data_IF_126425175543
#
_entry.id   IF_126425175543
#
_cell.length_a   1.000
_cell.length_b   1.000
_cell.length_c   1.000
_cell.angle_alpha   90.00
_cell.angle_beta   90.00
_cell.angle_gamma   90.00
#
_symmetry.space_group_name_H-M   'P 1'
#
loop_
_entity.id
_entity.type
_entity.pdbx_description
1 polymer ?
#
# COMPACT_ATOMS: atom_id res chain seq x y z
N UNK A 1 28.27 27.48 13.70
CA UNK A 1 28.34 26.00 14.84
C UNK A 1 29.40 25.54 14.01
N UNK A 2 30.56 24.93 14.52
CA UNK A 2 31.76 24.44 13.98
C UNK A 2 31.44 22.88 14.86
N UNK A 3 31.15 22.22 14.39
CA UNK A 3 30.92 20.36 14.82
C UNK A 3 32.30 20.39 14.81
N UNK A 4 32.91 19.21 15.46
CA UNK A 4 34.05 19.06 15.13
C UNK A 4 34.07 17.02 14.96
N UNK A 5 32.98 16.68 15.55
CA UNK A 5 32.47 15.34 15.88
C UNK A 5 31.37 14.89 16.22
N UNK A 6 30.57 14.01 16.16
CA UNK A 6 29.31 13.67 16.38
C UNK A 6 29.02 12.00 16.05
N UNK A 7 28.45 11.78 17.24
CA UNK A 7 28.35 9.97 17.37
C UNK A 7 26.73 9.92 17.58
N UNK A 8 26.24 8.93 16.97
CA UNK A 8 24.90 8.39 17.28
C UNK A 8 25.12 6.73 18.29
N UNK A 9 24.87 7.17 19.72
CA UNK A 9 25.04 6.26 20.34
C UNK A 9 23.97 5.80 20.08
N UNK A 10 23.37 4.15 19.92
CA UNK A 10 22.16 3.21 20.26
C UNK A 10 22.62 1.99 21.36
N UNK A 11 23.80 2.16 21.42
CA UNK A 11 23.54 0.74 22.78
C UNK A 11 22.92 1.25 23.65
N UNK A 12 21.26 0.51 23.49
CA UNK A 12 20.09 0.64 24.58
C UNK A 12 20.10 -0.18 25.64
N UNK A 13 20.01 -0.08 26.73
CA UNK A 13 19.70 -0.98 27.94
C UNK A 13 18.70 -2.28 27.50
N UNK A 14 19.27 -3.57 27.45
CA UNK A 14 18.67 -4.55 27.67
C UNK A 14 19.49 -5.57 28.72
N UNK A 15 18.08 -6.89 28.93
CA UNK A 15 18.75 -7.38 29.86
C UNK A 15 20.12 -7.89 30.18
N UNK A 16 20.00 -8.70 29.02
CA UNK A 16 20.97 -9.83 28.30
C UNK A 16 22.75 -8.61 28.59
N UNK A 17 22.49 -7.44 28.28
CA UNK A 17 23.90 -6.08 27.68
C UNK A 17 23.88 -6.05 29.34
N UNK A 18 22.93 -5.65 29.72
CA UNK A 18 23.21 -5.06 31.32
C UNK A 18 23.59 -6.75 32.47
N UNK A 19 23.55 -7.32 31.89
CA UNK A 19 24.18 -8.16 32.68
C UNK A 19 25.30 -9.24 32.44
N UNK A 20 26.21 -9.15 30.99
CA UNK A 20 27.52 -8.80 30.33
C UNK A 20 28.21 -7.93 30.90
N UNK A 21 27.74 -6.70 31.22
CA UNK A 21 28.69 -5.47 31.68
C UNK A 21 29.03 -5.52 33.18
N UNK A 22 28.28 -6.73 33.93
CA UNK A 22 28.54 -7.41 35.61
C UNK A 22 29.22 -7.90 35.67
N UNK A 23 30.03 -8.77 34.46
CA UNK A 23 30.50 -10.03 34.55
C UNK A 23 32.05 -9.29 35.21
N UNK A 24 32.11 -10.65 36.92
CA UNK A 24 33.23 -9.84 37.46
C UNK A 24 32.73 -8.87 38.28
N UNK A 25 31.62 -8.38 38.29
CA UNK A 25 31.54 -7.24 39.34
C UNK A 25 30.29 -7.96 40.36
N UNK A 26 30.18 -6.66 41.69
CA UNK A 26 29.21 -7.09 42.26
C UNK A 26 27.55 -6.98 41.85
N UNK A 27 26.72 -7.71 42.22
CA UNK A 27 25.08 -7.67 42.06
C UNK A 27 24.61 -8.48 43.65
N UNK A 28 23.60 -8.02 43.62
CA UNK A 28 22.69 -8.24 44.68
C UNK A 28 22.07 -9.53 44.17
N UNK A 29 21.82 -10.94 45.03
CA UNK A 29 20.83 -11.68 44.57
C UNK A 29 19.50 -11.61 46.04
N UNK A 30 18.79 -11.28 45.47
CA UNK A 30 17.25 -11.27 46.35
C UNK A 30 16.13 -12.30 46.17
N UNK A 31 16.05 -12.48 47.59
CA UNK A 31 14.89 -13.79 47.41
C UNK A 31 13.84 -12.95 47.33
N UNK A 32 12.75 -13.86 46.64
CA UNK A 32 10.93 -13.25 45.91
C UNK A 32 10.43 -13.59 47.26
N UNK A 33 10.59 -13.76 48.45
CA UNK A 33 9.96 -14.68 49.58
C UNK A 33 10.16 -13.58 50.98
N UNK A 34 11.50 -13.67 51.03
CA UNK A 34 12.09 -12.74 52.06
C UNK A 34 12.92 -11.17 51.91
N UNK A 35 12.44 -11.15 50.57
CA UNK A 35 12.77 -9.96 49.97
C UNK A 35 14.73 -9.89 50.69
N UNK A 36 15.36 -10.52 51.37
CA UNK A 36 16.50 -10.22 51.69
C UNK A 36 17.43 -10.18 50.48
N UNK A 37 18.50 -9.82 50.50
CA UNK A 37 19.56 -9.31 49.26
C UNK A 37 20.73 -9.62 49.76
N UNK A 38 21.53 -10.81 48.71
CA UNK A 38 23.30 -11.66 49.44
C UNK A 38 23.47 -10.52 48.02
N UNK A 39 25.02 -10.11 48.92
CA UNK A 39 25.94 -9.99 47.76
C UNK A 39 26.69 -10.75 47.60
N UNK A 40 26.62 -10.79 45.68
CA UNK A 40 27.42 -11.41 44.95
C UNK A 40 28.29 -11.12 43.94
N UNK A 41 29.30 -11.84 43.68
CA UNK A 41 30.22 -11.44 42.15
C UNK A 41 29.06 -12.35 41.22
N UNK A 42 29.08 -11.83 39.63
CA UNK A 42 28.73 -12.44 38.86
C UNK A 42 29.82 -13.15 38.02
N UNK A 43 30.13 -14.08 37.88
CA UNK A 43 30.85 -14.77 37.56
C UNK A 43 30.65 -15.18 35.39
N UNK A 44 29.75 -15.54 35.31
CA UNK A 44 29.08 -15.44 34.21
C UNK A 44 27.62 -15.21 33.59
N UNK A 45 27.13 -15.27 32.00
CA UNK A 45 26.02 -15.34 32.12
C UNK A 45 26.17 -16.02 30.45
N UNK A 46 24.76 -16.77 30.15
CA UNK A 46 24.79 -17.69 29.36
C UNK A 46 23.54 -17.51 28.77
N UNK A 47 23.25 -17.58 27.64
CA UNK A 47 21.97 -17.38 26.54
C UNK A 47 20.58 -17.50 27.75
N UNK A 48 19.22 -16.68 27.10
CA UNK A 48 18.22 -16.62 28.10
C UNK A 48 18.84 -16.25 29.19
N UNK A 49 19.58 -15.57 29.59
CA UNK A 49 19.96 -15.28 31.18
C UNK A 49 20.02 -15.55 32.11
N UNK A 50 20.46 -16.64 31.99
CA UNK A 50 21.05 -17.97 32.70
C UNK A 50 22.75 -17.28 33.41
N UNK A 51 22.33 -17.25 34.77
CA UNK A 51 23.60 -16.75 35.57
C UNK A 51 24.50 -17.98 36.52
N UNK A 52 25.56 -18.06 36.52
CA UNK A 52 26.72 -18.07 37.52
C UNK A 52 27.17 -17.20 38.66
N UNK A 53 27.17 -16.83 39.56
CA UNK A 53 27.25 -16.67 40.85
C UNK A 53 28.07 -16.81 41.89
N UNK A 54 29.15 -16.21 42.50
CA UNK A 54 29.94 -16.60 43.91
C UNK A 54 29.24 -15.35 44.96
N UNK A 55 28.94 -16.07 45.84
CA UNK A 55 28.27 -15.37 46.99
C UNK A 55 29.74 -14.41 47.83
N UNK A 56 29.34 -13.45 47.98
CA UNK A 56 30.55 -12.74 48.25
C UNK A 56 31.31 -13.50 49.50
N UNK A 57 30.35 -13.81 50.82
CA UNK A 57 31.05 -13.96 51.93
C UNK A 57 31.04 -14.81 52.46
N UNK A 58 30.37 -16.33 51.81
CA UNK A 58 30.46 -17.70 51.88
C UNK A 58 31.34 -18.53 50.79
N UNK A 59 31.67 -17.89 49.93
CA UNK A 59 32.09 -18.12 48.30
C UNK A 59 31.20 -19.75 47.79
N UNK A 60 30.04 -19.70 48.25
CA UNK A 60 29.10 -20.36 47.53
C UNK A 60 29.09 -20.03 46.14
N UNK A 61 28.89 -21.18 45.41
CA UNK A 61 28.42 -21.20 43.58
C UNK A 61 27.22 -20.77 43.77
N UNK A 62 26.27 -19.92 43.18
CA UNK A 62 24.96 -20.11 42.45
C UNK A 62 24.82 -20.59 40.91
N UNK A 63 24.24 -21.38 40.31
CA UNK A 63 23.75 -22.10 39.02
C UNK A 63 22.57 -21.51 38.62
N UNK A 64 22.03 -20.77 38.22
CA UNK A 64 20.81 -20.85 37.66
C UNK A 64 19.73 -20.15 38.88
N UNK A 65 19.97 -19.73 39.61
CA UNK A 65 19.18 -19.22 41.36
C UNK A 65 18.13 -18.77 40.57
N UNK A 66 16.96 -19.19 41.00
CA UNK A 66 15.74 -18.76 41.18
C UNK A 66 15.65 -17.33 42.13
N UNK A 67 16.34 -16.69 41.85
CA UNK A 67 16.06 -15.19 42.23
C UNK A 67 15.67 -13.81 42.07
N UNK A 68 15.76 -13.16 41.98
CA UNK A 68 16.32 -11.49 41.17
C UNK A 68 17.42 -11.18 41.36
N UNK A 69 18.01 -10.41 40.26
CA UNK A 69 19.53 -10.19 40.38
C UNK A 69 19.15 -8.62 40.16
N UNK A 70 19.83 -7.76 41.21
CA UNK A 70 19.50 -6.44 41.44
C UNK A 70 21.11 -6.15 41.30
N UNK A 71 20.85 -4.99 39.88
CA UNK A 71 22.05 -4.54 39.83
C UNK A 71 22.26 -3.15 40.56
N UNK A 72 23.39 -2.31 41.16
CA UNK A 72 23.35 -1.49 42.04
C UNK A 72 23.61 0.18 41.03
N UNK A 73 24.21 0.03 39.72
CA UNK A 73 23.28 0.84 38.52
C UNK A 73 23.72 0.55 37.67
N UNK A 74 23.41 1.77 36.42
CA UNK A 74 23.68 1.83 35.13
C UNK A 74 24.80 1.42 34.60
N UNK A 75 25.26 0.43 34.23
CA UNK A 75 26.73 0.75 33.79
C UNK A 75 27.15 1.57 32.65
N UNK A 76 28.21 2.05 32.77
CA UNK A 76 28.88 3.18 31.57
C UNK A 76 28.56 2.73 30.32
N UNK A 77 28.58 3.17 29.25
CA UNK A 77 28.45 2.80 27.51
C UNK A 77 27.10 2.55 27.46
N UNK A 78 25.67 2.09 28.40
CA UNK A 78 24.41 1.87 28.20
C UNK A 78 23.47 2.41 28.45
N UNK A 79 22.58 3.06 26.98
CA UNK A 79 21.81 4.41 27.26
C UNK A 79 20.37 3.59 27.35
N UNK A 80 19.40 4.57 27.27
CA UNK A 80 17.94 4.56 27.87
C UNK A 80 17.04 4.66 26.49
N UNK A 81 17.73 6.03 25.84
CA UNK A 81 17.42 5.96 24.45
C UNK A 81 18.39 6.45 23.72
N UNK A 82 18.37 6.36 22.23
CA UNK A 82 19.20 6.56 21.50
C UNK A 82 19.49 8.15 21.41
N UNK A 83 21.02 8.58 21.37
CA UNK A 83 21.49 10.08 21.37
C UNK A 83 22.62 10.28 20.37
N UNK A 84 22.26 11.63 19.99
CA UNK A 84 23.59 12.29 19.07
C UNK A 84 24.26 13.10 19.92
N UNK A 85 25.66 12.76 19.63
CA UNK A 85 26.39 13.49 20.85
C UNK A 85 27.22 14.07 19.80
N UNK A 86 27.47 15.37 20.32
CA UNK A 86 28.18 16.41 19.39
C UNK A 86 29.51 16.92 20.45
N UNK A 87 30.75 17.07 19.78
CA UNK A 87 31.46 18.03 20.18
C UNK A 87 31.68 18.96 19.43
N UNK A 88 31.43 19.83 20.23
CA UNK A 88 31.19 21.19 19.57
C UNK A 88 32.41 22.25 19.83
N UNK A 89 33.20 22.93 18.40
CA UNK A 89 34.43 23.76 19.09
C UNK A 89 33.27 25.20 20.03
N UNK A 90 34.26 26.18 19.46
CA UNK A 90 33.23 27.72 20.11
C UNK A 90 31.81 28.20 19.24
N UNK A 91 30.87 28.09 20.10
CA UNK A 91 29.90 28.15 19.13
C UNK A 91 29.51 30.07 19.99
N UNK A 92 28.87 30.47 19.37
CA UNK A 92 28.20 32.12 19.48
C UNK A 92 26.07 31.86 19.47
N UNK A 93 25.96 30.60 19.00
CA UNK A 93 24.60 30.62 18.50
C UNK A 93 23.85 29.74 19.71
N UNK A 94 22.55 29.92 20.26
CA UNK A 94 22.06 29.24 21.25
C UNK A 94 21.37 28.07 20.58
N UNK A 95 20.53 28.24 19.21
CA UNK A 95 19.78 27.66 18.39
C UNK A 95 20.50 26.50 17.35
N UNK A 96 20.70 25.39 17.73
CA UNK A 96 20.93 24.83 16.40
C UNK A 96 19.86 24.04 15.60
N UNK A 97 19.68 24.08 13.94
CA UNK A 97 19.16 23.28 12.99
C UNK A 97 19.81 22.16 12.65
N UNK A 98 19.29 21.08 13.01
CA UNK A 98 19.37 19.50 12.80
C UNK A 98 18.79 18.93 11.87
N UNK A 99 19.00 18.04 10.94
CA UNK A 99 18.55 17.53 9.22
C UNK A 99 19.04 16.26 9.61
N UNK A 100 18.47 15.15 9.79
CA UNK A 100 18.51 13.84 9.47
C UNK A 100 17.51 12.75 8.85
N UNK A 101 18.03 11.88 8.22
CA UNK A 101 17.57 11.30 8.12
C UNK A 101 16.89 9.87 9.03
N UNK A 102 15.56 9.25 9.20
CA UNK A 102 14.97 8.35 10.51
C UNK A 102 14.36 7.03 9.31
N UNK A 103 14.53 5.85 10.20
CA UNK A 103 13.61 5.11 9.80
C UNK A 103 12.43 4.92 10.48
N UNK A 104 11.50 3.97 10.11
CA UNK A 104 10.18 3.65 10.98
C UNK A 104 8.88 4.35 10.70
N UNK A 105 9.28 5.71 10.05
CA UNK A 105 8.20 6.30 9.01
C UNK A 105 7.62 5.00 7.70
N UNK A 106 6.38 5.44 7.96
CA UNK A 106 5.45 4.63 6.77
C UNK A 106 4.31 5.72 6.65
N UNK A 107 4.06 6.22 5.05
CA UNK A 107 2.94 6.20 4.93
C UNK A 107 2.28 6.05 3.49
N UNK A 108 0.74 5.55 3.39
CA UNK A 108 0.07 4.71 2.17
C UNK A 108 -1.17 5.88 1.84
N UNK A 109 -1.69 6.26 1.04
CA UNK A 109 -3.03 6.59 0.84
C UNK A 109 -4.03 5.34 0.74
N UNK A 110 -4.84 6.14 1.15
CA UNK A 110 -6.39 5.18 1.09
C UNK A 110 -7.64 5.72 0.56
N UNK A 111 -8.61 5.36 -0.11
CA UNK A 111 -9.76 6.39 -0.57
C UNK A 111 -10.95 5.34 -0.60
N UNK A 112 -11.91 6.27 -0.06
CA UNK A 112 -13.39 5.67 -0.12
C UNK A 112 -14.29 6.57 -1.01
N UNK A 113 -14.94 5.22 -1.62
CA UNK A 113 -15.98 5.87 -2.77
C UNK A 113 -16.91 5.37 -2.30
N UNK A 114 -18.00 6.38 -2.27
CA UNK A 114 -19.27 6.26 -2.18
C UNK A 114 -20.22 6.45 -3.80
N UNK A 115 -21.02 4.98 -4.13
CA UNK A 115 -21.68 5.04 -5.18
C UNK A 115 -22.85 5.31 -4.99
N UNK A 116 -23.56 6.48 -5.69
CA UNK A 116 -24.66 7.11 -5.73
C UNK A 116 -25.29 6.54 -7.02
N UNK A 117 -26.28 7.22 -7.00
CA UNK A 117 -27.11 6.76 -8.98
C UNK A 117 -26.40 6.80 -10.27
N UNK A 118 -25.75 8.38 -10.08
CA UNK A 118 -25.12 8.89 -11.13
C UNK A 118 -23.59 9.61 -11.48
N UNK A 119 -23.42 10.06 -9.62
CA UNK A 119 -22.26 10.35 -9.42
C UNK A 119 -21.81 9.38 -8.24
N UNK A 120 -20.11 9.51 -8.09
CA UNK A 120 -19.91 8.86 -7.17
C UNK A 120 -19.05 10.54 -6.37
N UNK A 121 -18.82 10.13 -4.54
CA UNK A 121 -17.99 10.97 -3.73
C UNK A 121 -16.89 9.74 -3.51
N UNK A 122 -15.68 10.93 -3.32
CA UNK A 122 -14.51 9.92 -3.49
C UNK A 122 -13.84 10.82 -1.87
N UNK A 123 -13.06 10.41 -0.63
CA UNK A 123 -12.70 10.40 0.28
C UNK A 123 -11.56 10.14 0.59
N UNK A 124 -10.16 10.55 -0.07
CA UNK A 124 -8.68 9.91 0.75
C UNK A 124 -7.56 10.39 1.45
N UNK A 125 -7.24 9.72 2.48
CA UNK A 125 -6.71 9.66 3.54
C UNK A 125 -5.47 9.40 3.53
N UNK A 126 -4.39 10.05 4.01
CA UNK A 126 -3.18 9.52 4.17
C UNK A 126 -3.29 8.68 5.24
N UNK A 127 -2.29 7.26 5.42
CA UNK A 127 -2.18 7.23 6.49
C UNK A 127 -0.86 6.61 6.90
N UNK A 128 -0.55 7.51 7.95
CA UNK A 128 0.55 7.90 8.73
C UNK A 128 1.23 6.63 9.89
N UNK A 129 2.40 6.39 9.47
CA UNK A 129 2.61 4.88 10.73
C UNK A 129 4.00 5.64 11.53
N UNK A 130 4.16 5.44 12.91
CA UNK A 130 5.45 6.13 13.23
C UNK A 130 5.87 5.36 14.17
N UNK A 131 7.01 3.85 13.62
CA UNK A 131 7.51 3.44 14.69
C UNK A 131 9.11 3.63 14.74
N UNK A 132 9.25 4.94 14.89
CA UNK A 132 10.69 5.16 14.77
C UNK A 132 11.27 5.16 16.27
N UNK A 133 10.50 4.77 17.55
CA UNK A 133 10.68 4.63 18.92
C UNK A 133 10.88 6.19 19.35
N UNK A 134 10.43 7.13 18.75
CA UNK A 134 9.75 8.55 19.01
C UNK A 134 8.57 9.13 18.57
N UNK A 135 8.13 10.26 19.47
CA UNK A 135 7.06 11.07 19.57
C UNK A 135 7.40 12.37 19.33
N UNK A 136 7.00 12.47 17.78
CA UNK A 136 6.88 13.85 17.26
C UNK A 136 6.03 15.03 17.39
N UNK A 137 5.95 16.06 18.82
CA UNK A 137 4.69 16.80 18.98
C UNK A 137 4.75 18.14 18.05
N UNK A 138 3.64 18.87 17.40
CA UNK A 138 3.14 19.39 16.69
C UNK A 138 4.54 19.51 15.80
N UNK A 139 4.52 18.41 15.06
CA UNK A 139 4.95 18.30 13.76
C UNK A 139 5.00 19.00 12.80
N UNK A 140 5.61 19.79 11.68
CA UNK A 140 4.82 20.04 10.56
C UNK A 140 5.02 18.87 9.44
N UNK A 141 4.27 18.26 9.14
CA UNK A 141 4.33 17.45 7.96
C UNK A 141 4.16 17.30 6.94
N UNK A 142 4.55 17.04 6.00
CA UNK A 142 5.00 16.45 4.47
C UNK A 142 5.28 15.39 4.03
N UNK A 143 4.22 14.94 3.22
CA UNK A 143 3.91 13.61 2.66
C UNK A 143 4.78 13.79 0.95
N UNK A 144 5.25 13.19 0.71
CA UNK A 144 6.18 12.91 -0.58
C UNK A 144 5.13 11.73 -1.70
N UNK A 145 4.86 12.22 -2.60
CA UNK A 145 4.24 10.28 -3.41
C UNK A 145 5.08 10.65 -4.62
N UNK A 146 5.66 9.39 -5.25
CA UNK A 146 6.31 9.10 -5.72
C UNK A 146 7.72 8.18 -5.86
N UNK A 147 8.09 7.78 -7.03
CA UNK A 147 9.24 6.82 -6.55
C UNK A 147 10.45 7.49 -6.27
N UNK A 148 10.38 7.39 -4.89
CA UNK A 148 12.15 7.98 -5.14
C UNK A 148 12.92 6.84 -4.58
N UNK A 149 14.08 7.05 -5.60
CA UNK A 149 15.37 6.17 -5.59
C UNK A 149 15.98 6.03 -4.45
N UNK A 150 15.72 4.63 -3.57
CA UNK A 150 16.44 4.39 -2.41
C UNK A 150 17.60 3.54 -2.46
N UNK A 151 18.58 3.68 -2.37
CA UNK A 151 19.61 2.24 -2.00
C UNK A 151 19.06 1.39 -0.99
N UNK A 152 18.54 0.66 -0.86
CA UNK A 152 17.83 0.22 -0.14
C UNK A 152 18.56 -0.84 0.37
N UNK A 153 19.18 -1.09 1.66
CA UNK A 153 19.57 -2.29 2.65
C UNK A 153 18.00 -3.10 2.93
N UNK A 154 17.91 -4.52 2.12
CA UNK A 154 16.90 -5.48 2.12
C UNK A 154 16.67 -5.34 4.39
N UNK A 155 15.16 -5.15 4.22
CA UNK A 155 14.69 -5.84 5.65
C UNK A 155 13.10 -5.89 5.51
N UNK A 156 12.67 -6.66 5.13
CA UNK A 156 11.23 -7.33 5.26
C UNK A 156 10.02 -6.48 5.89
N UNK A 157 8.79 -6.43 4.59
CA UNK A 157 7.99 -6.07 4.96
C UNK A 157 6.67 -6.55 5.95
N UNK A 158 5.69 -5.81 6.70
CA UNK A 158 4.97 -6.57 7.61
C UNK A 158 3.29 -5.65 7.05
N UNK A 159 2.33 -6.20 6.64
CA UNK A 159 0.81 -6.06 6.21
C UNK A 159 0.20 -5.32 7.30
N UNK A 160 -1.00 -4.40 6.61
CA UNK A 160 -1.59 -3.38 7.33
C UNK A 160 -3.12 -4.16 7.69
N UNK A 161 -4.02 -3.27 9.08
CA UNK A 161 -4.64 -3.05 9.43
C UNK A 161 -5.86 -2.15 9.09
N UNK A 162 -7.16 -3.29 8.77
CA UNK A 162 -8.68 -2.37 8.32
C UNK A 162 -8.95 -1.62 9.37
N UNK A 163 -9.44 -0.23 9.27
CA UNK A 163 -10.09 0.72 9.83
C UNK A 163 -11.31 1.63 8.64
N UNK A 164 -12.34 1.57 9.60
CA UNK A 164 -13.37 2.38 8.57
C UNK A 164 -13.89 3.64 9.68
N UNK A 165 -13.75 4.51 8.83
CA UNK A 165 -14.07 5.92 9.38
C UNK A 165 -15.24 7.01 8.24
N UNK A 166 -16.23 7.24 8.78
CA UNK A 166 -16.61 8.26 8.28
C UNK A 166 -16.73 9.38 8.81
N UNK A 167 -16.39 10.83 7.56
CA UNK A 167 -16.41 11.89 7.83
C UNK A 167 -16.63 12.58 6.66
N UNK A 168 -17.08 13.76 6.41
CA UNK A 168 -16.79 14.62 5.43
C UNK A 168 -16.10 15.72 6.08
N UNK A 169 -15.13 16.04 6.18
CA UNK A 169 -14.31 17.29 7.22
C UNK A 169 -13.93 17.57 5.50
N UNK A 170 -13.14 18.83 5.49
CA UNK A 170 -12.35 19.44 4.78
C UNK A 170 -10.87 18.90 4.89
N UNK A 171 -10.55 18.47 3.32
CA UNK A 171 -9.35 18.72 3.13
C UNK A 171 -8.10 18.96 4.35
N UNK A 172 -7.42 18.14 4.93
CA UNK A 172 -6.19 19.45 5.90
C UNK A 172 -5.07 18.97 5.41
N UNK A 173 -4.60 18.91 4.22
CA UNK A 173 -3.53 19.19 3.27
C UNK A 173 -3.37 20.05 2.05
N UNK A 174 -2.50 20.32 1.79
CA UNK A 174 -2.47 21.43 0.34
C UNK A 174 -0.91 20.54 -0.04
N UNK A 175 -1.58 19.86 -1.64
CA UNK A 175 -0.86 19.48 -2.74
C UNK A 175 -0.12 20.26 -3.82
N UNK A 176 1.35 20.10 -3.64
CA UNK A 176 1.95 21.02 -4.72
C UNK A 176 3.22 19.62 -5.53
N UNK A 177 3.26 20.23 -6.87
CA UNK A 177 4.33 19.62 -7.29
C UNK A 177 5.91 20.04 -7.18
N UNK A 178 6.58 19.01 -6.61
CA UNK A 178 7.70 19.23 -6.15
C UNK A 178 9.50 18.53 -6.62
N UNK A 179 9.62 18.75 -7.65
CA UNK A 179 10.61 18.59 -8.91
C UNK A 179 9.84 17.26 -9.50
N UNK A 180 9.90 16.00 -9.63
CA UNK A 180 8.89 14.84 -10.27
C UNK A 180 8.34 14.35 -9.17
N UNK A 181 7.90 14.79 -8.01
CA UNK A 181 7.30 14.03 -7.59
C UNK A 181 5.80 14.96 -6.72
N UNK A 182 4.91 14.37 -5.82
CA UNK A 182 3.90 15.80 -5.28
C UNK A 182 4.10 15.62 -4.06
N UNK A 183 3.73 16.89 -3.53
CA UNK A 183 4.00 16.78 -1.92
C UNK A 183 3.03 17.07 -1.32
N UNK A 184 2.54 16.26 -0.46
CA UNK A 184 1.09 16.93 0.56
C UNK A 184 1.78 17.47 1.69
N UNK A 185 0.76 18.81 1.91
CA UNK A 185 1.87 19.49 3.34
C UNK A 185 0.48 19.40 4.11
N UNK A 186 0.98 19.14 5.33
CA UNK A 186 -0.36 19.20 6.21
C UNK A 186 -0.52 20.46 6.52
N UNK A 187 -1.99 20.95 6.87
CA UNK A 187 -2.62 22.93 7.13
C UNK A 187 -1.93 22.91 8.46
N UNK A 188 -2.02 21.98 9.51
CA UNK A 188 -2.45 22.03 10.85
C UNK A 188 -1.23 21.55 10.87
N UNK A 189 -0.14 21.78 12.01
CA UNK A 189 0.93 20.67 12.61
C UNK A 189 -0.08 19.49 13.53
N UNK A 190 0.75 18.58 13.54
CA UNK A 190 0.14 17.51 14.02
C UNK A 190 0.88 16.49 15.20
N UNK A 191 0.94 16.02 16.20
CA UNK A 191 1.71 14.88 17.29
C UNK A 191 1.53 13.71 16.19
N UNK A 192 2.75 13.09 15.68
CA UNK A 192 2.96 11.38 15.35
C UNK A 192 3.47 10.91 16.95
N UNK A 193 2.71 10.04 17.71
CA UNK A 193 3.68 9.51 18.81
C UNK A 193 3.83 8.11 17.83
N UNK A 194 5.08 7.42 19.29
CA UNK A 194 5.68 6.22 18.88
C UNK A 194 4.71 5.21 18.65
N UNK A 195 4.94 4.57 17.43
CA UNK A 195 3.68 2.86 18.00
C UNK A 195 2.23 3.70 17.64
N UNK A 196 1.97 4.53 16.68
CA UNK A 196 0.74 5.03 16.22
C UNK A 196 0.79 5.42 14.70
N UNK A 197 -0.55 4.80 14.07
CA UNK A 197 -1.10 4.79 12.56
C UNK A 197 -2.02 6.09 13.02
N UNK A 198 -1.82 7.24 12.16
CA UNK A 198 -3.12 8.22 12.58
C UNK A 198 -3.17 8.48 10.92
N UNK A 199 -4.48 8.32 10.62
CA UNK A 199 -5.20 8.73 9.14
C UNK A 199 -5.41 10.24 9.33
N UNK A 200 -4.89 10.74 8.49
CA UNK A 200 -5.56 12.56 7.50
C UNK A 200 -6.31 12.60 6.59
N UNK A 201 -7.22 13.40 6.22
CA UNK A 201 -8.11 13.59 4.98
C UNK A 201 -7.17 14.62 4.27
N UNK A 202 -7.12 13.77 2.91
CA UNK A 202 -5.68 14.70 2.14
C UNK A 202 -6.90 15.27 0.85
N UNK A 203 -7.95 14.61 0.28
CA UNK A 203 -8.27 15.25 -0.15
C UNK A 203 -10.01 14.38 -0.38
N UNK A 204 -10.90 15.64 -0.92
CA UNK A 204 -12.32 15.18 -1.35
C UNK A 204 -12.49 15.58 -2.18
N UNK A 205 -13.43 15.07 -3.40
CA UNK A 205 -14.42 14.74 -4.20
C UNK A 205 -15.77 14.14 -4.20
N UNK A 206 -16.49 15.23 -4.46
CA UNK A 206 -18.21 15.08 -4.45
C UNK A 206 -18.87 14.90 -5.55
N UNK A 207 -20.00 14.35 -5.92
CA UNK A 207 -20.90 14.44 -6.91
C UNK A 207 -20.14 14.36 -8.47
N UNK A 208 -19.18 13.55 -8.28
CA UNK A 208 -18.01 13.00 -9.95
C UNK A 208 -18.97 12.09 -10.46
N UNK A 209 -19.21 12.88 -12.28
CA UNK A 209 -20.06 11.98 -12.73
C UNK A 209 -18.79 10.29 -12.82
N UNK A 210 -19.73 9.35 -13.30
CA UNK A 210 -18.93 7.96 -13.30
C UNK A 210 -19.83 7.12 -14.58
N UNK A 211 -19.21 6.45 -15.23
CA UNK A 211 -18.91 5.31 -16.12
C UNK A 211 -19.31 3.90 -15.32
N UNK A 212 -20.32 3.18 -15.82
CA UNK A 212 -20.16 1.79 -15.50
C UNK A 212 -20.52 1.28 -16.68
N UNK A 213 -19.58 0.06 -16.68
CA UNK A 213 -19.78 -1.16 -17.91
C UNK A 213 -19.24 -2.43 -17.56
N UNK A 214 -19.55 -3.53 -18.15
CA UNK A 214 -19.02 -4.50 -18.18
C UNK A 214 -17.71 -4.85 -19.02
N UNK A 215 -16.61 -5.64 -18.92
CA UNK A 215 -15.44 -6.18 -18.82
C UNK A 215 -15.38 -7.80 -19.48
N UNK A 216 -15.30 -7.72 -20.57
CA UNK A 216 -15.34 -9.31 -21.11
C UNK A 216 -13.69 -9.64 -22.06
N UNK A 217 -12.78 -10.36 -21.22
CA UNK A 217 -11.64 -11.41 -21.95
C UNK A 217 -11.99 -12.42 -21.75
N UNK A 218 -11.81 -12.95 -22.87
CA UNK A 218 -12.06 -14.84 -23.47
C UNK A 218 -11.24 -15.29 -22.54
N UNK A 219 -10.11 -15.07 -21.58
CA UNK A 219 -9.60 -15.56 -21.08
C UNK A 219 -9.88 -15.80 -19.54
N UNK A 220 -11.06 -15.14 -19.03
CA UNK A 220 -12.02 -14.75 -17.97
C UNK A 220 -13.12 -15.60 -18.22
N UNK A 221 -13.53 -16.20 -16.89
CA UNK A 221 -14.76 -16.91 -17.00
C UNK A 221 -16.38 -15.96 -16.96
N UNK A 222 -16.20 -14.58 -16.43
CA UNK A 222 -16.58 -13.92 -16.04
C UNK A 222 -16.50 -12.47 -16.42
N UNK A 223 -18.08 -11.69 -16.48
CA UNK A 223 -17.65 -10.23 -17.10
C UNK A 223 -17.06 -9.57 -15.64
N UNK A 224 -16.10 -8.53 -15.92
CA UNK A 224 -15.49 -7.78 -14.66
C UNK A 224 -16.79 -6.35 -14.87
N UNK A 225 -17.25 -6.13 -13.37
CA UNK A 225 -17.76 -5.02 -13.34
C UNK A 225 -16.78 -3.74 -13.55
N UNK A 226 -16.57 -2.55 -14.27
CA UNK A 226 -15.81 -1.39 -14.10
C UNK A 226 -16.47 -0.23 -13.81
N UNK A 227 -15.78 0.88 -12.61
CA UNK A 227 -16.49 1.68 -12.78
C UNK A 227 -15.11 2.40 -12.99
N UNK A 228 -15.80 3.70 -13.87
CA UNK A 228 -14.48 4.75 -14.69
C UNK A 228 -15.16 5.82 -14.60
N UNK A 229 -14.14 6.66 -14.15
CA UNK A 229 -14.60 8.20 -13.63
C UNK A 229 -12.58 9.24 -13.93
N UNK A 230 -13.11 10.45 -14.17
CA UNK A 230 -12.11 11.49 -14.99
C UNK A 230 -11.74 12.23 -13.85
N UNK A 231 -10.57 12.44 -13.28
CA UNK A 231 -9.76 13.37 -12.28
C UNK A 231 -9.58 14.27 -12.63
N UNK A 232 -10.50 15.08 -12.92
CA UNK A 232 -10.46 16.72 -13.53
C UNK A 232 -11.21 17.85 -12.89
N UNK A 233 -10.91 18.69 -12.66
CA UNK A 233 -11.24 19.68 -11.46
C UNK A 233 -13.19 20.49 -11.98
N UNK A 234 -13.10 19.94 -13.07
CA UNK A 234 -15.02 20.36 -13.84
C UNK A 234 -15.66 19.48 -13.05
N UNK A 235 -15.25 17.94 -13.05
CA UNK A 235 -15.91 16.73 -12.17
C UNK A 235 -15.68 16.74 -10.33
N UNK A 236 -15.25 17.72 -10.58
CA UNK A 236 -15.44 17.89 -8.64
C UNK A 236 -14.11 17.23 -8.11
N UNK A 237 -12.85 16.87 -8.85
CA UNK A 237 -11.28 16.06 -8.76
C UNK A 237 -10.20 17.20 -8.56
N UNK A 238 -9.58 16.77 -9.96
CA UNK A 238 -8.37 17.68 -10.08
C UNK A 238 -7.12 17.77 -9.46
N UNK A 239 -7.00 17.12 -9.02
CA UNK A 239 -5.68 16.93 -7.87
C UNK A 239 -4.57 15.64 -8.13
N UNK A 240 -3.69 15.59 -8.05
CA UNK A 240 -3.04 14.55 -8.02
C UNK A 240 -3.26 13.16 -6.69
N UNK A 241 -3.21 12.42 -6.89
CA UNK A 241 -3.86 11.36 -6.35
C UNK A 241 -3.00 10.33 -5.86
N UNK A 242 -1.92 9.88 -4.92
CA UNK A 242 -1.17 8.85 -4.71
C UNK A 242 -1.53 7.46 -4.86
N UNK A 243 -0.92 6.96 -5.12
CA UNK A 243 -0.82 5.28 -5.25
C UNK A 243 -1.61 4.58 -3.82
N UNK A 244 -2.60 4.04 -4.48
CA UNK A 244 -3.25 3.62 -3.04
C UNK A 244 -4.01 2.46 -3.23
N UNK A 245 -4.80 2.02 -2.12
CA UNK A 245 -6.22 1.61 -1.47
C UNK A 245 -7.54 1.97 -2.15
N UNK A 246 -8.20 1.58 -3.24
CA UNK A 246 -9.72 2.46 -2.85
C UNK A 246 -10.88 1.19 -2.26
N UNK A 247 -12.01 1.59 -1.40
CA UNK A 247 -12.50 0.89 -1.26
C UNK A 247 -14.32 1.54 -1.79
N UNK A 248 -15.16 0.51 -2.09
CA UNK A 248 -16.00 1.47 -2.97
C UNK A 248 -16.85 0.69 -2.27
N UNK A 249 -18.07 1.43 -2.34
CA UNK A 249 -19.16 1.58 -1.10
C UNK A 249 -20.45 1.80 -1.39
N UNK A 250 -21.77 1.35 -1.30
CA UNK A 250 -23.24 1.81 -2.09
C UNK A 250 -24.09 1.65 -0.90
N UNK A 251 -25.11 2.83 -0.89
CA UNK A 251 -26.12 2.67 0.19
C UNK A 251 -27.14 1.45 -0.17
N UNK A 252 -27.74 0.52 0.71
CA UNK A 252 -28.90 -0.07 0.33
C UNK A 252 -29.65 0.97 0.82
N UNK A 253 -30.78 0.72 -0.49
CA UNK A 253 -32.13 1.47 -0.65
C UNK A 253 -33.29 0.66 0.28
N UNK A 254 -32.50 0.04 1.48
CA UNK A 254 -34.00 -0.47 1.95
C UNK A 254 -34.02 0.34 3.42
N UNK A 255 -32.55 0.26 4.11
CA UNK A 255 -32.16 0.89 5.06
C UNK A 255 -31.12 2.21 5.15
N UNK A 256 -30.43 2.56 3.91
CA UNK A 256 -29.66 3.53 4.27
C UNK A 256 -28.28 2.84 4.42
N UNK A 257 -27.89 1.37 5.18
CA UNK A 257 -26.88 0.71 5.15
C UNK A 257 -26.00 0.94 3.98
N UNK A 258 -24.51 1.44 4.58
CA UNK A 258 -23.47 1.60 3.36
C UNK A 258 -22.95 0.13 3.22
N UNK A 259 -23.23 -0.40 2.03
CA UNK A 259 -22.64 -2.04 1.94
C UNK A 259 -21.66 -1.98 0.99
N UNK A 260 -20.49 -2.32 1.41
CA UNK A 260 -19.00 -2.96 0.44
C UNK A 260 -19.69 -3.89 -0.35
N UNK A 261 -19.01 -2.83 -1.70
CA UNK A 261 -19.09 -3.68 -3.22
C UNK A 261 -18.19 -4.02 -3.69
N UNK A 262 -16.74 -3.56 -3.07
CA UNK A 262 -15.12 -4.05 -3.62
C UNK A 262 -14.16 -3.02 -3.75
N UNK A 263 -13.32 -3.71 -3.60
CA UNK A 263 -11.82 -2.73 -3.31
C UNK A 263 -11.16 -2.86 -4.78
N UNK A 264 -10.18 -1.75 -5.34
CA UNK A 264 -9.21 -2.15 -5.99
C UNK A 264 -8.11 -1.38 -5.79
N UNK A 265 -6.75 -1.00 -6.53
CA UNK A 265 -5.75 0.06 -6.37
C UNK A 265 -5.58 0.79 -7.39
N UNK A 266 -5.16 2.05 -7.15
CA UNK A 266 -4.30 2.75 -8.13
C UNK A 266 -3.01 3.28 -8.18
N UNK A 267 -2.56 2.87 -9.03
CA UNK A 267 -1.07 3.98 -9.25
C UNK A 267 -1.09 5.29 -9.33
N UNK A 268 -0.07 5.99 -8.85
CA UNK A 268 0.01 7.25 -9.02
C UNK A 268 -0.79 8.14 -10.24
N UNK A 269 -1.87 8.45 -9.76
CA UNK A 269 -2.81 9.33 -11.03
C UNK A 269 -2.42 10.81 -11.13
N UNK A 270 -1.82 11.71 -12.34
CA UNK A 270 -1.98 12.84 -12.14
C UNK A 270 -3.62 13.26 -12.38
N UNK A 271 -3.37 14.57 -12.29
CA UNK A 271 -4.74 15.47 -12.59
C UNK A 271 -5.13 15.29 -14.29
N UNK A 272 -6.33 15.33 -14.56
CA UNK A 272 -6.52 15.01 -16.02
C UNK A 272 -6.66 13.12 -16.66
N UNK A 273 -6.48 12.54 -15.80
CA UNK A 273 -5.91 11.50 -16.38
C UNK A 273 -7.62 10.65 -15.77
N UNK A 274 -7.96 9.24 -16.39
CA UNK A 274 -9.11 8.80 -16.44
C UNK A 274 -8.62 7.40 -15.64
N UNK A 275 -9.31 7.50 -14.05
CA UNK A 275 -9.62 6.42 -13.70
C UNK A 275 -10.19 5.02 -13.44
N UNK A 276 -10.07 4.06 -13.81
CA UNK A 276 -11.04 2.54 -13.94
C UNK A 276 -10.43 2.10 -13.18
N UNK A 277 -12.05 1.73 -12.08
CA UNK A 277 -11.66 0.26 -11.02
C UNK A 277 -12.45 -0.82 -11.67
N UNK A 278 -12.02 -2.16 -10.92
CA UNK A 278 -12.03 -3.26 -10.73
C UNK A 278 -13.03 -3.47 -9.86
N UNK A 279 -14.43 -3.59 -9.39
CA UNK A 279 -14.96 -3.83 -8.41
C UNK A 279 -15.25 -5.26 -8.11
N UNK A 280 -15.45 -5.85 -9.11
CA UNK A 280 -15.81 -7.41 -8.99
C UNK A 280 -16.48 -8.03 -10.38
N UNK A 281 -16.52 -9.24 -10.03
CA UNK A 281 -17.56 -10.08 -11.23
C UNK A 281 -19.45 -9.81 -11.08
N UNK A 282 -19.48 -9.87 -12.31
CA UNK A 282 -21.07 -9.46 -12.63
C UNK A 282 -21.63 -10.80 -12.13
N UNK A 283 -22.71 -10.81 -12.33
CA UNK A 283 -23.68 -12.10 -12.22
C UNK A 283 -24.58 -12.71 -13.00
N UNK A 284 -25.10 -10.83 -13.31
CA UNK A 284 -26.19 -10.75 -14.80
C UNK A 284 -25.63 -10.96 -15.71
N UNK A 285 -24.47 -11.19 -16.29
CA UNK A 285 -24.02 -11.11 -17.32
C UNK A 285 -23.10 -11.78 -17.28
N UNK A 286 -23.61 -13.17 -18.29
CA UNK A 286 -22.55 -13.69 -18.81
C UNK A 286 -22.28 -14.10 -20.47
N UNK A 287 -21.79 -15.07 -20.73
CA UNK A 287 -21.56 -14.76 -22.21
C UNK A 287 -20.39 -16.27 -22.67
N UNK A 288 -20.65 -16.87 -23.66
CA UNK A 288 -20.13 -17.62 -24.19
C UNK A 288 -19.00 -17.51 -25.33
N UNK A 289 -18.14 -18.25 -25.45
CA UNK A 289 -17.24 -17.80 -26.67
C UNK A 289 -16.73 -19.15 -27.45
N UNK A 290 -16.66 -18.95 -28.09
CA UNK A 290 -16.62 -19.97 -29.20
C UNK A 290 -15.41 -19.79 -30.79
N UNK A 291 -14.67 -20.39 -30.48
CA UNK A 291 -13.93 -20.38 -32.03
C UNK A 291 -14.95 -21.30 -33.39
N UNK A 292 -15.35 -20.35 -34.05
CA UNK A 292 -16.02 -21.19 -35.23
C UNK A 292 -16.00 -21.95 -35.97
N UNK A 293 -14.80 -21.27 -37.08
CA UNK A 293 -13.74 -21.63 -38.13
C UNK A 293 -12.51 -21.14 -38.01
N UNK A 294 -11.38 -21.99 -38.23
CA UNK A 294 -9.80 -22.02 -38.54
C UNK A 294 -9.94 -22.42 -39.82
N UNK A 295 -9.50 -21.85 -40.83
CA UNK A 295 -8.90 -22.24 -42.19
C UNK A 295 -7.34 -21.65 -42.53
N UNK A 296 -6.96 -22.11 -43.35
CA UNK A 296 -5.62 -21.44 -44.11
C UNK A 296 -5.99 -21.17 -45.31
N UNK A 297 -5.80 -20.23 -46.37
CA UNK A 297 -6.17 -19.57 -47.57
C UNK A 297 -4.99 -18.73 -47.67
N UNK A 298 -4.28 -19.05 -49.35
CA UNK A 298 -3.51 -18.52 -49.77
C UNK A 298 -2.20 -17.98 -48.67
N UNK A 299 -1.94 -18.93 -47.62
CA UNK A 299 -0.91 -18.25 -46.63
C UNK A 299 -1.35 -17.40 -45.70
N UNK A 300 -2.87 -17.12 -45.71
CA UNK A 300 -2.66 -15.65 -44.61
C UNK A 300 -4.30 -17.59 -43.48
N UNK A 301 -4.28 -17.22 -42.59
CA UNK A 301 -4.80 -17.88 -41.86
C UNK A 301 -5.78 -17.39 -40.60
N UNK A 302 -6.98 -17.80 -41.51
CA UNK A 302 -8.35 -17.11 -40.58
C UNK A 302 -9.12 -17.98 -40.10
N UNK A 303 -9.23 -17.02 -39.07
CA UNK A 303 -9.89 -17.03 -37.49
C UNK A 303 -11.61 -16.75 -36.98
N UNK A 304 -12.35 -17.36 -37.63
CA UNK A 304 -13.67 -16.86 -37.38
C UNK A 304 -13.97 -17.16 -35.57
N UNK A 305 -14.78 -16.10 -35.13
CA UNK A 305 -15.21 -16.22 -33.18
C UNK A 305 -16.44 -15.72 -33.41
N UNK A 306 -17.02 -16.44 -32.29
CA UNK A 306 -18.83 -16.09 -32.15
C UNK A 306 -18.59 -15.88 -30.86
N UNK A 307 -19.05 -15.09 -30.01
CA UNK A 307 -19.41 -14.40 -28.51
C UNK A 307 -20.75 -13.95 -28.82
N UNK A 308 -21.34 -15.13 -27.58
CA UNK A 308 -22.73 -14.79 -27.19
C UNK A 308 -22.84 -13.82 -26.01
N UNK A 309 -23.36 -12.55 -25.67
CA UNK A 309 -23.54 -11.95 -24.42
C UNK A 309 -24.96 -11.98 -24.29
N UNK A 310 -25.18 -12.49 -22.87
CA UNK A 310 -26.39 -12.65 -22.00
C UNK A 310 -26.70 -11.49 -21.50
N UNK A 311 -27.40 -10.35 -21.03
CA UNK A 311 -27.92 -9.69 -20.31
C UNK A 311 -29.49 -10.61 -19.24
N UNK A 312 -29.35 -10.59 -17.78
CA UNK A 312 -30.75 -10.93 -17.38
C UNK A 312 -30.50 -9.91 -16.27
N UNK A 313 -30.10 -8.68 -16.40
CA UNK A 313 -30.58 -7.49 -15.76
C UNK A 313 -31.98 -7.01 -16.39
N UNK A 314 -32.96 -6.03 -15.26
CA UNK A 314 -33.96 -5.60 -16.06
C UNK A 314 -33.78 -4.02 -16.84
N UNK A 315 -32.40 -3.66 -16.29
CA UNK A 315 -31.43 -2.56 -17.73
C UNK A 315 -30.58 -2.81 -18.43
N UNK A 316 -30.84 -2.16 -19.57
CA UNK A 316 -29.42 -2.60 -20.24
C UNK A 316 -28.27 -1.98 -19.92
N UNK A 317 -27.25 -3.10 -20.02
CA UNK A 317 -26.04 -3.32 -19.97
C UNK A 317 -24.75 -2.67 -21.26
N UNK A 318 -23.75 -1.81 -21.08
CA UNK A 318 -22.48 -2.01 -21.66
C UNK A 318 -21.64 -2.66 -21.60
N UNK A 319 -21.37 -3.45 -23.18
CA UNK A 319 -20.41 -4.25 -22.27
C UNK A 319 -19.38 -4.47 -23.08
N UNK A 320 -17.94 -4.27 -23.15
CA UNK A 320 -16.96 -4.41 -23.66
C UNK A 320 -16.08 -5.56 -23.54
N UNK A 321 -16.18 -6.07 -24.95
CA UNK A 321 -15.57 -7.49 -25.02
C UNK A 321 -14.17 -7.48 -25.82
N UNK A 322 -12.89 -8.05 -24.94
CA UNK A 322 -11.67 -7.93 -25.67
C UNK A 322 -11.34 -9.23 -26.09
N UNK A 323 -11.17 -8.88 -27.28
CA UNK A 323 -10.07 -10.38 -28.24
C UNK A 323 -8.47 -9.70 -28.44
N UNK A 324 -7.71 -11.04 -27.90
CA UNK A 324 -6.05 -10.73 -28.27
C UNK A 324 -6.13 -11.14 -29.73
N UNK A 325 -5.85 -10.40 -30.65
CA UNK A 325 -4.87 -11.08 -32.04
C UNK A 325 -3.39 -11.17 -31.95
N UNK A 326 -3.15 -12.04 -32.52
CA UNK A 326 -1.49 -12.18 -32.55
C UNK A 326 -0.87 -11.98 -33.70
N UNK A 327 0.49 -11.33 -33.64
CA UNK A 327 0.98 -11.02 -35.32
C UNK A 327 0.22 -10.33 -36.21
N UNK A 328 0.55 -9.87 -37.45
CA UNK A 328 0.05 -9.38 -38.14
C UNK A 328 -1.17 -9.77 -38.36
N UNK A 329 -2.14 -8.63 -38.25
CA UNK A 329 -3.55 -9.33 -38.25
C UNK A 329 -4.41 -8.44 -39.01
N UNK A 330 -5.40 -8.31 -40.10
CA UNK A 330 -6.55 -7.78 -40.73
C UNK A 330 -7.90 -8.64 -40.85
N UNK A 331 -9.22 -7.41 -40.09
CA UNK A 331 -10.13 -8.14 -39.95
C UNK A 331 -10.67 -8.15 -41.14
N UNK A 332 -11.59 -9.13 -41.96
CA UNK A 332 -12.18 -9.41 -42.79
C UNK A 332 -13.72 -9.60 -42.44
N UNK A 333 -14.50 -9.54 -41.08
CA UNK A 333 -15.47 -9.19 -41.15
C UNK A 333 -15.87 -8.85 -40.03
N UNK A 334 -16.99 -8.39 -39.58
CA UNK A 334 -17.60 -8.02 -38.23
C UNK A 334 -18.78 -8.06 -38.39
N UNK A 335 -19.61 -8.29 -37.10
CA UNK A 335 -21.06 -7.77 -36.53
C UNK A 335 -21.26 -6.51 -36.06
N UNK A 336 -20.76 -5.88 -35.34
CA UNK A 336 -20.45 -4.70 -34.75
C UNK A 336 -19.56 -4.10 -34.61
N UNK A 337 -18.98 -3.05 -35.08
CA UNK A 337 -18.32 -1.68 -34.75
C UNK A 337 -17.02 -2.24 -33.58
N UNK A 338 -15.79 -2.32 -34.00
CA UNK A 338 -14.32 -2.40 -33.37
C UNK A 338 -13.71 -1.08 -33.22
N UNK A 339 -12.72 -1.38 -32.32
CA UNK A 339 -11.73 -0.59 -32.10
C UNK A 339 -10.77 -1.25 -32.04
N UNK A 340 -9.13 -0.51 -32.10
CA UNK A 340 -8.39 -1.17 -32.06
C UNK A 340 -7.30 -0.55 -30.88
N UNK A 341 -7.54 -1.13 -30.23
CA UNK A 341 -6.72 -0.44 -28.46
C UNK A 341 -5.23 -0.44 -28.89
N UNK A 342 -4.85 -1.95 -29.26
CA UNK A 342 -3.57 -2.08 -29.61
C UNK A 342 -3.08 -2.25 -30.56
N UNK A 343 -2.13 -3.21 -31.17
CA UNK A 343 -1.70 -3.67 -31.92
C UNK A 343 -2.52 -5.20 -32.37
N UNK A 344 -2.22 -5.71 -31.05
CA UNK A 344 -2.78 -6.76 -31.03
C UNK A 344 -4.20 -6.89 -29.94
N UNK A 345 -4.91 -5.79 -29.75
CA UNK A 345 -6.28 -5.74 -28.86
C UNK A 345 -7.61 -4.89 -29.39
N UNK A 346 -8.45 -6.14 -29.89
CA UNK A 346 -9.66 -5.93 -30.93
C UNK A 346 -10.54 -5.57 -29.64
N UNK A 347 -11.14 -4.33 -29.41
CA UNK A 347 -12.57 -4.27 -28.21
C UNK A 347 -13.13 -4.26 -29.21
N UNK A 348 -14.94 -5.27 -29.08
CA UNK A 348 -16.32 -4.65 -29.22
C UNK A 348 -16.98 -3.76 -28.15
N UNK A 349 -17.90 -2.46 -28.50
CA UNK A 349 -18.26 -2.08 -27.53
C UNK A 349 -19.76 -2.23 -27.77
N UNK A 350 -20.60 -3.15 -26.70
CA UNK A 350 -21.96 -3.05 -27.44
C UNK A 350 -23.07 -2.52 -26.26
N UNK A 351 -23.88 -2.48 -26.61
CA UNK A 351 -25.39 -2.20 -25.73
C UNK A 351 -26.45 -3.17 -25.75
N UNK A 352 -26.43 -3.97 -24.47
CA UNK A 352 -26.76 -5.36 -24.64
C UNK A 352 -28.28 -4.84 -23.96
N UNK A 353 -29.47 -4.82 -24.37
CA UNK A 353 -30.80 -4.79 -23.83
C UNK A 353 -31.06 -5.50 -22.60
N UNK A 354 -31.97 -5.38 -21.63
CA UNK A 354 -32.75 -5.63 -20.58
C UNK A 354 -33.06 -7.19 -21.29
N UNK A 355 -32.79 -8.18 -20.50
CA UNK A 355 -33.12 -9.53 -20.28
C UNK A 355 -33.39 -10.28 -21.87
N UNK A 356 -32.31 -9.79 -22.45
CA UNK A 356 -32.10 -10.28 -23.43
C UNK A 356 -30.41 -10.74 -24.06
N UNK A 357 -30.50 -11.40 -25.03
CA UNK A 357 -28.71 -11.48 -25.54
C UNK A 357 -28.67 -10.53 -26.90
N UNK A 358 -27.24 -10.81 -27.42
CA UNK A 358 -26.32 -10.10 -28.84
C UNK A 358 -25.14 -11.06 -28.69
N UNK A 359 -25.89 -11.04 -29.76
CA UNK A 359 -24.46 -12.36 -30.89
C UNK A 359 -23.13 -11.30 -31.38
N UNK A 360 -21.99 -11.30 -31.01
CA UNK A 360 -21.02 -10.35 -31.69
C UNK A 360 -20.32 -11.88 -32.78
N UNK A 361 -19.99 -11.62 -33.75
CA UNK A 361 -19.38 -12.66 -34.47
C UNK A 361 -18.34 -11.74 -35.31
N UNK A 362 -17.20 -12.06 -35.67
CA UNK A 362 -16.23 -11.46 -36.25
C UNK A 362 -15.00 -12.50 -36.59
N UNK A 363 -14.66 -12.02 -37.87
CA UNK A 363 -13.56 -13.17 -38.17
C UNK A 363 -11.86 -11.98 -39.01
N UNK A 364 -11.28 -12.76 -38.24
CA UNK A 364 -9.70 -11.93 -38.79
C UNK A 364 -9.30 -12.70 -39.49
N UNK A 365 -7.60 -12.73 -40.24
CA UNK A 365 -6.40 -12.76 -40.91
C UNK A 365 -5.17 -12.71 -40.31
N UNK A 366 -4.59 -13.12 -40.36
CA UNK A 366 -3.19 -13.32 -40.09
C UNK A 366 -2.26 -13.50 -41.46
N UNK A 367 -1.23 -12.80 -41.67
CA UNK A 367 -0.52 -13.62 -42.66
C UNK A 367 1.08 -14.46 -42.23
N UNK A 368 0.62 -15.35 -42.55
CA UNK A 368 1.66 -16.75 -42.35
C UNK A 368 3.00 -16.78 -43.25
N UNK A 369 2.83 -16.04 -44.28
CA UNK A 369 3.82 -16.05 -45.68
C UNK A 369 5.29 -15.28 -44.81
N UNK A 370 5.47 -15.36 -44.05
CA UNK A 370 6.90 -14.32 -43.68
C UNK A 370 7.64 -15.21 -42.59
N UNK A 371 6.40 -16.61 -42.27
CA UNK A 371 7.32 -17.45 -41.31
C UNK A 371 8.25 -17.72 -41.84
N UNK A 372 9.86 -17.29 -41.47
CA UNK A 372 11.21 -17.88 -41.79
C UNK A 372 11.34 -19.06 -40.66
N UNK A 373 11.19 -19.95 -41.50
CA UNK A 373 11.70 -21.16 -40.19
C UNK A 373 12.96 -21.45 -39.90
N UNK A 374 13.80 -21.04 -39.00
CA UNK A 374 15.41 -21.48 -38.47
C UNK A 374 15.08 -22.58 -38.86
N UNK A 375 15.38 -23.21 -39.28
CA UNK A 375 15.80 -24.55 -38.80
C UNK A 375 17.51 -24.50 -38.12
N UNK A 376 17.45 -24.98 -37.09
CA UNK A 376 18.47 -25.35 -36.04
C UNK A 376 19.26 -26.85 -37.01
#
# INVERSE_FOLDING_TARGET
LNILEFNYDYDLVDRDKLLKKYIDKEVYLKDRKTGEKKSCRLLSVEGAGRCVLEDNNTKEIYIDAQAEIVLPSLPSGLIVKPALVWKIGKSTSEHVKVSYLSKGFNWNANYVIEILEKTLNIAGWAEIENQSGATFENAKVKLIAGDVNRIQDDSYDMEGRMYICESSAAPQAEEKAFFDYHMYTLINPTTLKDNQTKQINILNGLNIPYKKYYKLNMSEEKANVIIEFTNKKECGLGCAMPKGKIKLYKADEADNSMEFIGEDSIGHTPKDEDIKLTIGNAFDITFDFNEVDRKKIDGFEHYKYECIIKNHKEEAAEVHFEHYAWGIWEMVSATHEYSKKTSGLIEFSVNVPADSEIKVEFEYKIDRRTEVVVRK
#
